data_IF_815588456545
#
_entry.id   IF_815588456545
#
_cell.length_a   1.000
_cell.length_b   1.000
_cell.length_c   1.000
_cell.angle_alpha   90.00
_cell.angle_beta   90.00
_cell.angle_gamma   90.00
#
_symmetry.space_group_name_H-M   'P 1'
#
loop_
_entity.id
_entity.type
_entity.pdbx_description
1 polymer ?
#
# COMPACT_ATOMS: atom_id res chain seq x y z
N UNK A 1 -10.51 -7.00 26.10
CA UNK A 1 -9.57 -5.33 25.16
C UNK A 1 -8.17 -6.19 26.18
N UNK A 2 -7.42 -5.49 25.03
CA UNK A 2 -5.80 -5.55 25.16
C UNK A 2 -5.01 -4.42 24.45
N UNK A 3 -4.54 -3.33 24.93
CA UNK A 3 -3.89 -2.61 24.96
C UNK A 3 -2.67 -2.69 25.00
N UNK A 4 -1.68 -2.56 24.47
CA UNK A 4 -0.48 -2.73 24.41
C UNK A 4 0.33 -1.21 24.34
N UNK A 5 0.65 -0.58 25.18
CA UNK A 5 1.10 1.01 24.65
C UNK A 5 3.10 0.36 24.74
N UNK A 6 3.88 0.54 24.33
CA UNK A 6 5.54 1.07 24.77
C UNK A 6 6.05 1.63 23.59
N UNK A 7 6.82 2.49 24.47
CA UNK A 7 7.94 3.94 24.42
C UNK A 7 8.96 3.71 24.87
N UNK A 8 9.95 3.29 24.05
CA UNK A 8 10.99 3.15 24.10
C UNK A 8 11.98 2.58 22.99
N UNK A 9 13.32 2.84 23.09
CA UNK A 9 14.01 2.93 21.73
C UNK A 9 14.33 1.39 21.00
N UNK A 10 13.94 0.05 21.44
CA UNK A 10 13.66 -1.07 20.90
C UNK A 10 12.64 -1.65 20.78
N UNK A 11 11.76 -1.92 20.40
CA UNK A 11 10.17 -2.40 21.05
C UNK A 11 9.96 -3.53 20.03
N UNK A 12 9.31 -4.66 20.83
CA UNK A 12 8.08 -5.63 20.36
C UNK A 12 7.09 -5.43 21.14
N UNK A 13 5.39 -5.04 20.77
CA UNK A 13 4.61 -5.33 20.92
C UNK A 13 3.60 -6.24 20.43
N UNK A 14 3.30 -7.48 21.44
CA UNK A 14 2.54 -8.31 21.19
C UNK A 14 1.03 -8.32 21.97
N UNK A 15 0.30 -8.20 20.95
CA UNK A 15 -1.04 -8.66 21.66
C UNK A 15 -2.03 -9.61 20.55
N UNK A 16 -2.29 -10.25 21.36
CA UNK A 16 -2.96 -12.25 20.79
C UNK A 16 -4.70 -12.12 20.29
N UNK A 17 -5.54 -11.96 21.56
CA UNK A 17 -6.88 -12.18 21.44
C UNK A 17 -7.30 -11.21 22.72
N UNK A 18 -7.93 -10.38 23.00
CA UNK A 18 -9.31 -9.81 22.15
C UNK A 18 -8.81 -8.19 22.23
N UNK A 19 -10.35 -8.07 21.39
CA UNK A 19 -10.57 -6.35 20.89
C UNK A 19 -9.03 -5.66 21.41
N UNK A 20 -8.20 -6.14 19.76
CA UNK A 20 -6.48 -5.83 20.62
C UNK A 20 -6.17 -4.52 19.74
N UNK A 21 -5.57 -3.68 20.38
CA UNK A 21 -4.88 -2.22 20.28
C UNK A 21 -3.62 -2.84 20.60
N UNK A 22 -2.29 -2.15 19.83
CA UNK A 22 -1.20 -1.96 19.71
C UNK A 22 -0.83 -0.36 19.32
N UNK A 23 0.00 -0.12 20.16
CA UNK A 23 0.94 1.58 20.25
C UNK A 23 2.31 1.20 20.27
N UNK A 24 3.00 1.51 19.47
CA UNK A 24 4.60 1.46 19.38
C UNK A 24 5.04 2.49 18.93
N UNK A 25 6.28 3.28 19.72
CA UNK A 25 6.75 4.21 19.10
C UNK A 25 8.22 3.94 19.88
N UNK A 26 9.38 4.47 18.68
CA UNK A 26 10.51 3.96 19.31
C UNK A 26 11.79 3.92 18.02
N UNK A 27 12.64 3.99 17.86
CA UNK A 27 13.74 4.19 17.05
C UNK A 27 14.02 2.98 15.90
N UNK A 28 13.52 1.47 16.88
CA UNK A 28 13.22 0.37 16.23
C UNK A 28 12.33 -0.45 16.81
N UNK A 29 11.11 -0.34 15.77
CA UNK A 29 9.48 -0.72 16.03
C UNK A 29 8.71 -1.80 15.66
N UNK A 30 8.90 -3.28 16.58
CA UNK A 30 8.21 -3.88 16.09
C UNK A 30 6.40 -3.95 16.49
N UNK A 31 5.02 -4.49 15.68
CA UNK A 31 3.85 -4.53 16.48
C UNK A 31 3.16 -5.66 16.10
N UNK A 32 3.04 -6.87 16.80
CA UNK A 32 2.14 -8.23 16.14
C UNK A 32 1.44 -8.30 16.99
N UNK A 33 -0.22 -7.83 16.35
CA UNK A 33 -1.38 -8.17 16.58
C UNK A 33 -2.38 -8.31 16.27
N UNK A 34 -3.20 -9.47 16.66
CA UNK A 34 -3.62 -10.74 16.44
C UNK A 34 -5.40 -10.20 16.98
N UNK A 35 -6.28 -10.55 16.55
CA UNK A 35 -7.60 -10.75 16.80
C UNK A 35 -8.65 -10.00 16.13
N UNK A 36 -10.09 -10.53 16.47
CA UNK A 36 -11.14 -10.08 15.64
C UNK A 36 -11.26 -8.72 15.03
N UNK A 37 -11.45 -8.17 15.93
CA UNK A 37 -11.07 -6.87 15.54
C UNK A 37 -9.65 -6.35 16.02
N UNK A 38 -8.55 -5.94 15.08
CA UNK A 38 -7.09 -5.53 15.50
C UNK A 38 -6.56 -4.47 14.71
N UNK A 39 -6.27 -3.41 15.47
CA UNK A 39 -5.71 -2.27 15.06
C UNK A 39 -4.18 -1.92 15.79
N UNK A 40 -3.10 -1.64 15.02
CA UNK A 40 -1.92 -1.41 15.09
C UNK A 40 -1.48 -0.10 14.52
N UNK A 41 -0.90 0.90 15.97
CA UNK A 41 0.14 1.78 15.03
C UNK A 41 1.54 1.73 15.70
N UNK A 42 2.38 1.58 14.64
CA UNK A 42 3.73 1.40 15.04
C UNK A 42 4.41 2.66 14.47
N UNK A 43 5.20 3.23 15.08
CA UNK A 43 6.05 4.60 14.17
C UNK A 43 7.77 4.58 15.07
N UNK A 44 8.64 4.79 13.68
CA UNK A 44 9.98 4.67 14.39
C UNK A 44 10.65 4.90 13.27
N UNK A 45 11.99 4.72 13.11
CA UNK A 45 13.28 4.85 11.96
C UNK A 45 12.64 3.57 11.08
N UNK A 46 13.08 2.33 11.90
CA UNK A 46 12.42 1.05 11.33
C UNK A 46 11.17 0.79 12.23
N UNK A 47 10.02 0.32 11.48
CA UNK A 47 8.66 -0.10 11.63
C UNK A 47 8.48 -1.12 10.96
N UNK A 48 7.95 -2.29 11.50
CA UNK A 48 7.27 -3.07 11.68
C UNK A 48 6.02 -3.52 11.72
N UNK A 49 4.81 -4.03 11.25
CA UNK A 49 3.31 -3.90 11.37
C UNK A 49 3.17 -5.24 11.04
N UNK A 50 2.28 -6.75 11.84
CA UNK A 50 2.14 -7.15 11.54
C UNK A 50 0.73 -7.33 12.48
N UNK A 51 -0.97 -7.24 11.17
CA UNK A 51 -2.07 -7.00 11.57
C UNK A 51 -2.98 -8.08 11.39
N UNK A 52 -3.45 -8.98 11.77
CA UNK A 52 -4.73 -9.91 11.46
C UNK A 52 -5.93 -10.81 12.47
N UNK A 53 -6.86 -9.87 11.53
CA UNK A 53 -8.19 -10.40 12.03
C UNK A 53 -9.35 -9.64 11.42
N UNK A 54 -10.80 -10.19 11.43
CA UNK A 54 -11.38 -10.11 10.81
C UNK A 54 -11.85 -8.81 10.00
N UNK A 55 -11.69 -7.93 10.85
CA UNK A 55 -11.58 -6.15 11.25
C UNK A 55 -10.33 -5.79 11.52
N UNK A 56 -9.28 -5.59 10.02
CA UNK A 56 -7.83 -5.18 10.61
C UNK A 56 -7.62 -3.73 10.21
N UNK A 57 -7.04 -2.88 11.25
CA UNK A 57 -6.62 -1.40 10.82
C UNK A 57 -5.12 -1.66 11.41
N UNK A 58 -3.97 -1.50 10.13
CA UNK A 58 -2.63 -1.15 10.44
C UNK A 58 -2.20 0.64 10.05
N UNK A 59 -1.53 1.52 11.09
CA UNK A 59 -0.74 2.61 10.66
C UNK A 59 0.92 2.15 10.82
N UNK A 60 1.43 2.41 9.92
CA UNK A 60 3.23 2.23 10.34
C UNK A 60 3.85 3.18 9.30
N UNK A 61 4.38 3.90 10.17
CA UNK A 61 5.40 5.64 9.58
C UNK A 61 6.86 5.00 10.26
N UNK A 62 7.55 5.49 9.35
CA UNK A 62 8.93 5.56 9.35
C UNK A 62 9.72 6.07 8.79
N UNK A 63 11.60 5.79 8.12
CA UNK A 63 12.28 5.83 7.32
C UNK A 63 12.23 4.65 6.32
N UNK A 64 12.31 3.68 7.19
CA UNK A 64 11.73 2.56 6.56
C UNK A 64 10.40 1.60 6.85
N UNK A 65 9.42 1.76 6.49
CA UNK A 65 8.19 1.02 6.70
C UNK A 65 7.22 -0.05 6.10
N UNK A 66 6.71 -0.95 7.25
CA UNK A 66 6.83 -1.97 6.52
C UNK A 66 5.23 -2.39 7.39
N UNK A 67 3.99 -2.56 6.54
CA UNK A 67 2.45 -3.45 7.41
C UNK A 67 2.37 -4.33 6.04
N UNK A 68 1.81 -4.96 7.10
CA UNK A 68 1.16 -6.80 6.84
C UNK A 68 -0.21 -6.91 7.70
N UNK A 69 -1.28 -6.31 6.70
CA UNK A 69 -2.58 -6.03 6.76
C UNK A 69 -3.47 -7.52 6.40
N UNK A 70 -4.35 -8.36 7.08
CA UNK A 70 -4.94 -9.61 6.61
C UNK A 70 -5.92 -9.75 8.06
N UNK A 71 -7.68 -9.61 7.05
CA UNK A 71 -8.37 -9.91 7.36
C UNK A 71 -9.65 -10.23 6.40
N UNK A 72 -11.07 -9.84 6.74
CA UNK A 72 -12.00 -9.70 5.99
C UNK A 72 -12.41 -8.34 5.22
N UNK A 73 -12.40 -7.68 6.34
CA UNK A 73 -12.00 -5.87 6.14
C UNK A 73 -10.69 -5.48 6.98
N UNK A 74 -9.70 -4.91 5.42
CA UNK A 74 -8.29 -4.96 5.67
C UNK A 74 -7.97 -3.64 5.21
N UNK A 75 -7.73 -2.81 6.10
CA UNK A 75 -6.69 -1.20 5.72
C UNK A 75 -5.19 -1.21 6.06
N UNK A 76 -4.33 -0.78 5.68
CA UNK A 76 -3.19 -0.47 5.56
C UNK A 76 -2.69 0.87 5.06
N UNK A 77 -1.98 2.29 6.06
CA UNK A 77 -1.49 3.22 6.23
C UNK A 77 -0.20 2.84 6.15
N UNK A 78 1.11 2.85 5.29
CA UNK A 78 2.43 2.83 5.39
C UNK A 78 3.17 4.43 4.66
N UNK A 79 3.66 4.82 5.24
CA UNK A 79 4.61 6.00 5.03
C UNK A 79 5.84 6.16 5.49
N UNK A 80 6.44 6.42 4.58
CA UNK A 80 8.12 6.43 4.65
C UNK A 80 8.66 6.69 3.54
N UNK A 81 9.89 6.98 3.60
CA UNK A 81 11.32 7.04 2.37
C UNK A 81 10.99 6.16 1.47
N UNK A 82 11.13 4.48 1.89
CA UNK A 82 10.94 3.85 1.70
C UNK A 82 9.30 2.91 2.28
N UNK A 83 8.46 2.29 1.53
CA UNK A 83 7.62 1.62 2.11
C UNK A 83 6.93 0.61 1.15
N UNK A 84 6.52 -0.35 2.32
CA UNK A 84 5.99 -1.70 1.73
C UNK A 84 4.37 -2.10 2.17
N UNK A 85 4.00 -1.92 1.52
CA UNK A 85 2.45 -2.51 2.40
C UNK A 85 1.80 -3.82 1.41
N UNK A 86 1.28 -5.07 2.55
CA UNK A 86 0.67 -5.58 1.99
C UNK A 86 -0.30 -6.17 2.40
N UNK A 87 -1.49 -5.81 2.03
CA UNK A 87 -3.21 -5.90 2.60
C UNK A 87 -3.81 -6.98 1.80
N UNK A 88 -4.78 -7.84 2.48
CA UNK A 88 -5.55 -8.82 2.13
C UNK A 88 -6.77 -9.46 2.68
N UNK A 89 -8.08 -9.60 2.41
CA UNK A 89 -9.15 -9.56 2.31
C UNK A 89 -10.09 -9.20 1.54
N UNK A 90 -11.50 -9.40 1.84
CA UNK A 90 -12.59 -9.32 0.81
C UNK A 90 -12.78 -7.83 0.24
N UNK A 91 -12.73 -6.94 1.32
CA UNK A 91 -12.44 -5.36 1.15
C UNK A 91 -10.87 -5.23 1.58
N UNK A 92 -10.10 -4.53 0.41
CA UNK A 92 -8.87 -4.58 1.34
C UNK A 92 -8.29 -3.05 0.53
N UNK A 93 -7.92 -2.04 1.79
CA UNK A 93 -7.59 -0.90 1.55
C UNK A 93 -6.09 -0.47 1.87
N UNK A 94 -5.38 0.12 0.57
CA UNK A 94 -4.09 0.00 1.29
C UNK A 94 -3.56 1.38 0.45
N UNK A 95 -3.05 2.47 1.48
CA UNK A 95 -2.22 3.81 1.22
C UNK A 95 -1.30 3.75 1.39
N UNK A 96 0.10 3.44 0.73
CA UNK A 96 1.58 3.72 0.51
C UNK A 96 2.25 4.92 -0.19
N UNK A 97 3.12 5.60 0.84
CA UNK A 97 3.32 6.80 0.42
C UNK A 97 4.76 7.08 0.87
N UNK A 98 5.84 7.28 -0.24
CA UNK A 98 7.08 7.22 -0.09
C UNK A 98 7.83 7.24 -1.37
N UNK A 99 9.31 7.90 -1.50
CA UNK A 99 10.00 7.22 -2.76
C UNK A 99 10.46 5.76 -3.38
N UNK A 100 9.95 5.23 -2.42
CA UNK A 100 10.16 4.05 -2.76
C UNK A 100 8.73 2.96 -2.31
N UNK A 101 7.56 3.41 -2.52
CA UNK A 101 6.17 3.18 -1.98
C UNK A 101 5.66 1.96 -2.85
N UNK A 102 5.67 0.97 -2.10
CA UNK A 102 5.16 -0.32 -3.01
C UNK A 102 3.85 -0.74 -2.51
N UNK A 103 2.99 -0.96 -2.99
CA UNK A 103 1.55 -1.41 -2.61
C UNK A 103 1.02 -2.74 -3.14
N UNK A 104 0.83 -3.97 -2.70
CA UNK A 104 0.21 -5.02 -2.64
C UNK A 104 -1.11 -5.13 -2.20
N UNK A 105 -2.36 -5.26 -2.69
CA UNK A 105 -3.48 -5.31 -2.40
C UNK A 105 -4.55 -6.60 -2.53
N UNK A 106 -4.90 -7.73 -1.87
CA UNK A 106 -5.80 -9.06 -2.40
C UNK A 106 -6.75 -8.95 -1.95
N UNK A 107 -7.86 -8.65 -3.30
CA UNK A 107 -9.76 -8.55 -1.94
C UNK A 107 -10.11 -8.63 -3.57
N UNK A 108 -11.72 -9.19 -3.00
CA UNK A 108 -12.92 -8.96 -4.44
C UNK A 108 -13.28 -7.09 -4.02
N UNK A 109 -12.89 -6.35 -3.27
CA UNK A 109 -12.92 -5.11 -3.82
C UNK A 109 -11.70 -4.81 -3.18
N UNK A 110 -10.35 -4.92 -3.69
CA UNK A 110 -9.08 -4.71 -3.57
C UNK A 110 -8.79 -2.80 -4.20
N UNK A 111 -8.39 -2.33 -3.26
CA UNK A 111 -8.03 -0.79 -3.82
C UNK A 111 -6.65 -0.25 -3.30
N UNK A 112 -5.43 0.01 -4.02
CA UNK A 112 -4.42 0.31 -3.70
C UNK A 112 -4.14 1.76 -4.14
N UNK A 113 -3.75 2.62 -3.46
CA UNK A 113 -2.94 4.35 -3.85
C UNK A 113 -1.46 3.81 -3.44
N UNK A 114 -0.39 4.55 -4.18
CA UNK A 114 1.06 4.65 -3.87
C UNK A 114 1.01 5.78 -4.21
N UNK A 115 1.74 6.98 -3.83
CA UNK A 115 2.20 8.38 -3.94
C UNK A 115 3.82 8.34 -3.39
N UNK A 116 4.35 9.27 -4.50
CA UNK A 116 5.73 9.27 -4.76
C UNK A 116 6.40 8.88 -5.63
N UNK A 117 8.09 9.49 -5.70
CA UNK A 117 8.83 8.97 -7.03
C UNK A 117 8.67 7.58 -7.19
N UNK A 118 9.40 6.74 -8.03
CA UNK A 118 9.51 5.17 -8.14
C UNK A 118 8.12 4.21 -7.45
N UNK A 119 7.09 4.69 -7.34
CA UNK A 119 6.27 4.10 -6.60
C UNK A 119 5.55 2.87 -7.43
N UNK A 120 4.80 1.67 -6.43
CA UNK A 120 4.30 0.83 -7.03
C UNK A 120 3.10 0.16 -6.65
N UNK A 121 2.28 0.06 -7.49
CA UNK A 121 1.01 0.02 -7.59
C UNK A 121 0.34 -0.88 -7.58
N UNK A 122 -0.28 -2.40 -6.94
CA UNK A 122 -0.43 -3.80 -7.67
C UNK A 122 -2.01 -4.22 -6.54
N UNK A 123 -2.78 -4.59 -7.69
CA UNK A 123 -4.51 -4.86 -7.28
C UNK A 123 -4.68 -6.52 -8.13
N UNK A 124 -5.17 -7.42 -6.43
CA UNK A 124 -5.53 -8.94 -7.53
C UNK A 124 -6.74 -8.86 -7.08
N UNK A 125 -7.90 -8.29 -7.79
CA UNK A 125 -9.48 -8.49 -7.38
C UNK A 125 -10.13 -8.43 -8.71
N UNK A 126 -11.34 -8.98 -8.41
CA UNK A 126 -12.46 -8.21 -9.46
C UNK A 126 -13.08 -7.11 -8.51
N UNK A 127 -13.36 -5.99 -9.71
CA UNK A 127 -13.74 -5.03 -8.76
C UNK A 127 -12.93 -3.56 -8.32
N UNK A 128 -11.58 -4.23 -8.35
CA UNK A 128 -10.24 -3.83 -8.07
C UNK A 128 -9.73 -2.62 -8.49
N UNK A 129 -8.90 -1.41 -7.99
CA UNK A 129 -8.37 -0.60 -8.71
C UNK A 129 -6.99 -0.25 -8.02
N UNK A 130 -5.85 -0.22 -8.84
CA UNK A 130 -4.62 -0.09 -8.69
C UNK A 130 -4.64 1.45 -9.24
N UNK A 131 -3.94 2.08 -8.28
CA UNK A 131 -3.40 4.30 -8.18
C UNK A 131 -2.24 4.06 -7.90
N UNK A 132 -1.43 4.49 -9.10
CA UNK A 132 -0.44 5.01 -9.01
C UNK A 132 0.17 6.07 -9.34
N UNK A 133 0.41 7.34 -8.45
CA UNK A 133 0.06 8.82 -8.56
C UNK A 133 1.03 9.55 -8.48
N UNK A 134 2.26 8.62 -8.41
CA UNK A 134 3.97 9.66 -8.91
C UNK A 134 4.87 9.67 -9.50
N UNK A 135 5.85 10.18 -9.69
CA UNK A 135 6.53 10.29 -10.76
C UNK A 135 7.57 9.24 -11.09
N UNK A 136 7.90 8.65 -12.29
CA UNK A 136 8.20 7.18 -12.30
C UNK A 136 7.72 5.89 -12.01
N UNK A 137 6.23 6.27 -11.16
CA UNK A 137 5.86 5.76 -10.64
C UNK A 137 5.06 4.38 -11.95
N UNK A 138 4.72 2.98 -11.22
CA UNK A 138 4.08 1.68 -11.87
C UNK A 138 3.20 1.28 -11.35
N UNK A 139 2.19 0.58 -12.18
CA UNK A 139 0.63 0.26 -12.05
C UNK A 139 0.74 -1.09 -12.39
N UNK A 140 0.01 -1.88 -11.63
CA UNK A 140 -0.34 -3.32 -12.46
C UNK A 140 -1.73 -4.01 -11.67
N UNK A 141 -2.52 -4.82 -12.34
CA UNK A 141 -4.05 -5.30 -11.97
C UNK A 141 -4.27 -6.42 -12.52
N UNK A 142 -4.69 -7.48 -11.65
CA UNK A 142 -5.53 -8.41 -12.41
C UNK A 142 -6.86 -8.24 -13.24
N UNK A 143 -8.09 -7.72 -12.66
CA UNK A 143 -9.09 -7.67 -13.54
C UNK A 143 -9.99 -6.57 -12.48
N UNK A 144 -9.24 -5.63 -12.39
CA UNK A 144 -10.20 -3.98 -11.90
C UNK A 144 -9.22 -2.68 -12.92
N UNK A 145 -9.39 -1.80 -12.50
CA UNK A 145 -8.45 -0.34 -12.91
C UNK A 145 -7.63 -0.05 -12.49
N UNK A 146 -6.46 0.17 -13.75
CA UNK A 146 -5.31 0.94 -13.72
C UNK A 146 -5.19 2.38 -13.65
N UNK A 147 -5.03 3.29 -12.72
CA UNK A 147 -4.88 4.79 -12.86
C UNK A 147 -3.96 5.21 -12.88
N UNK A 148 -3.09 6.14 -13.53
CA UNK A 148 -1.71 6.71 -13.71
C UNK A 148 -1.51 8.18 -13.60
N UNK A 149 -0.81 8.69 -12.77
CA UNK A 149 -0.13 10.12 -13.46
C UNK A 149 0.67 9.89 -14.55
N UNK A 150 0.44 11.01 -15.37
CA UNK A 150 1.20 11.27 -16.44
C UNK A 150 1.99 12.73 -15.80
N UNK A 151 3.39 13.01 -16.32
CA UNK A 151 3.96 14.17 -15.48
C UNK A 151 4.45 15.06 -16.84
N UNK A 152 4.86 16.65 -16.90
CA UNK A 152 5.15 17.15 -17.39
C UNK A 152 7.11 17.08 -16.91
N UNK A 153 7.77 17.80 -18.15
CA UNK A 153 9.44 17.59 -18.04
C UNK A 153 10.12 18.05 -16.42
N UNK A 154 9.38 18.60 -16.29
CA UNK A 154 9.75 19.40 -14.88
C UNK A 154 9.50 18.04 -13.64
N UNK A 155 8.82 17.33 -13.68
CA UNK A 155 8.75 15.96 -12.72
C UNK A 155 8.23 16.17 -11.35
N UNK A 156 7.27 17.04 -11.48
CA UNK A 156 6.85 18.18 -10.51
C UNK A 156 5.31 17.98 -11.02
N UNK A 157 4.41 18.31 -11.88
CA UNK A 157 3.32 19.03 -12.26
C UNK A 157 2.81 17.39 -13.20
N UNK A 158 1.79 17.39 -12.77
CA UNK A 158 1.05 16.36 -13.18
C UNK A 158 0.43 17.24 -14.21
N UNK A 159 0.90 16.28 -15.61
CA UNK A 159 0.35 16.86 -16.88
C UNK A 159 -1.49 16.43 -17.05
N UNK A 160 -1.49 14.40 -16.83
CA UNK A 160 -3.23 14.18 -16.80
C UNK A 160 -2.49 13.00 -16.06
N UNK A 161 -4.02 12.82 -15.50
CA UNK A 161 -4.42 11.54 -14.94
C UNK A 161 -4.56 10.44 -16.15
N UNK A 162 -4.36 9.37 -16.48
CA UNK A 162 -5.14 8.17 -17.05
C UNK A 162 -5.73 7.56 -16.26
N UNK A 163 -6.65 6.56 -16.59
CA UNK A 163 -7.07 5.50 -16.13
C UNK A 163 -7.79 4.45 -17.43
N UNK A 164 -8.05 3.17 -17.10
CA UNK A 164 -8.43 2.21 -17.96
C UNK A 164 -8.69 0.79 -17.15
N UNK A 165 -9.37 -0.04 -17.84
CA UNK A 165 -9.72 -1.66 -17.10
C UNK A 165 -8.92 -2.58 -17.85
N UNK A 166 -8.46 -3.27 -17.38
CA UNK A 166 -7.69 -4.69 -17.74
C UNK A 166 -8.59 -5.14 -19.58
N UNK A 167 -8.27 -4.99 -19.94
CA UNK A 167 -8.55 -4.93 -21.51
C UNK A 167 -8.71 -3.94 -22.30
N UNK A 168 -8.99 -2.56 -21.83
CA UNK A 168 -9.08 -1.38 -22.34
C UNK A 168 -7.56 -1.03 -22.64
N UNK A 169 -7.35 0.19 -23.22
CA UNK A 169 -6.44 0.59 -23.66
C UNK A 169 -6.52 2.32 -22.73
N UNK A 170 -4.56 2.13 -22.73
CA UNK A 170 -4.29 3.94 -22.19
C UNK A 170 -3.06 4.32 -23.45
N UNK A 171 -3.09 5.48 -24.20
CA UNK A 171 -2.58 5.83 -25.20
C UNK A 171 -2.31 4.94 -26.16
N UNK A 172 -3.30 4.14 -26.44
CA UNK A 172 -3.24 3.29 -27.64
C UNK A 172 -2.44 1.71 -27.37
N UNK A 173 -2.23 1.54 -25.52
CA UNK A 173 -1.18 0.23 -25.10
C UNK A 173 -2.50 -0.32 -24.34
N UNK A 174 -3.22 -1.94 -24.92
CA UNK A 174 -3.44 -2.28 -23.92
C UNK A 174 -3.33 -2.78 -22.54
N UNK A 175 -3.99 -2.44 -21.54
CA UNK A 175 -3.72 -3.24 -19.99
C UNK A 175 -4.36 -4.64 -19.96
N UNK A 176 -3.26 -5.11 -19.89
CA UNK A 176 -3.40 -6.71 -19.78
C UNK A 176 -3.35 -6.84 -18.27
N UNK A 177 -3.69 -8.16 -18.32
CA UNK A 177 -3.63 -8.39 -16.65
C UNK A 177 -2.23 -9.14 -15.64
N UNK A 178 -2.03 -8.44 -14.91
CA UNK A 178 -0.75 -8.50 -13.80
C UNK A 178 0.27 -8.18 -14.60
N UNK A 179 0.34 -7.76 -15.75
CA UNK A 179 1.65 -6.85 -16.50
C UNK A 179 1.87 -5.03 -15.48
N UNK A 180 3.05 -4.75 -15.63
CA UNK A 180 3.27 -3.97 -14.98
C UNK A 180 3.78 -2.47 -16.09
N UNK A 181 2.29 -1.68 -16.09
CA UNK A 181 2.69 -0.32 -16.74
C UNK A 181 3.34 1.05 -16.06
N UNK A 182 3.95 1.82 -16.94
CA UNK A 182 4.26 3.47 -16.60
C UNK A 182 4.88 4.09 -17.43
N UNK A 183 5.05 5.43 -17.28
CA UNK A 183 5.88 6.23 -18.57
C UNK A 183 7.34 5.70 -18.27
N UNK A 184 8.63 5.78 -19.48
CA UNK A 184 9.52 5.03 -19.66
C UNK A 184 10.26 6.70 -19.91
N UNK A 185 11.50 6.86 -19.97
CA UNK A 185 12.37 7.83 -19.99
C UNK A 185 12.10 8.90 -21.08
N UNK A 186 11.36 8.54 -22.40
CA UNK A 186 11.03 9.05 -23.00
C UNK A 186 9.31 9.97 -23.18
N UNK A 187 8.45 9.89 -21.86
CA UNK A 187 7.38 9.97 -21.61
C UNK A 187 6.52 9.46 -22.50
N UNK A 188 6.83 8.02 -22.80
CA UNK A 188 6.25 7.15 -23.73
C UNK A 188 5.33 5.96 -22.67
N UNK A 189 4.13 6.21 -22.67
CA UNK A 189 3.52 4.95 -21.84
C UNK A 189 3.22 3.40 -22.31
N UNK A 190 4.12 2.58 -21.72
CA UNK A 190 4.66 1.39 -22.07
C UNK A 190 4.50 0.02 -20.49
N UNK A 191 4.79 -0.77 -20.87
CA UNK A 191 4.64 -2.19 -20.18
C UNK A 191 6.52 -2.32 -19.91
N UNK A 192 6.49 -2.70 -18.58
CA UNK A 192 7.39 -2.91 -18.00
C UNK A 192 7.91 -4.98 -17.32
#
# INVERSE_FOLDING_TARGET
MKHSVITEDILSSVTKEESSHSVTIGENSDSYTKGNNSHSVTMGEDAYSYTKGDNSHSVTMGRHACSFTIGENSHSVTIGENSDSYTKGNNSHSVTMGRHACSFTDGKNAHSVTMGEDAYSHTIGENSVSCALGYDSKVATRKGFVVIAEYEEDKKTIKKIHAAKVGEEILGVVIDADVLYGFDDDGIFTKF
#
